data_IF_507211531743
#
_entry.id   IF_507211531743
#
_cell.length_a   1.000
_cell.length_b   1.000
_cell.length_c   1.000
_cell.angle_alpha   90.00
_cell.angle_beta   90.00
_cell.angle_gamma   90.00
#
_symmetry.space_group_name_H-M   'P 1'
#
loop_
_entity.id
_entity.type
_entity.pdbx_description
1 polymer ?
#
# COMPACT_ATOMS: atom_id res chain seq x y z
N UNK A 1 -10.41 6.90 -8.27
CA UNK A 1 -9.77 7.71 -8.57
C UNK A 1 -8.70 7.00 -9.55
N UNK A 2 -8.27 5.79 -9.33
CA UNK A 2 -7.04 5.09 -10.16
C UNK A 2 -8.06 4.76 -11.43
N UNK A 3 -9.04 4.09 -10.93
CA UNK A 3 -9.97 3.98 -12.37
C UNK A 3 -10.44 4.44 -13.21
N UNK A 4 -10.70 5.62 -12.62
CA UNK A 4 -11.09 6.98 -13.90
C UNK A 4 -9.53 7.50 -14.45
N UNK A 5 -8.48 7.03 -13.93
CA UNK A 5 -7.59 7.41 -14.98
C UNK A 5 -7.05 6.19 -16.12
N UNK A 6 -7.62 5.13 -15.77
CA UNK A 6 -7.68 3.97 -16.85
C UNK A 6 -8.33 3.88 -17.39
N UNK A 7 -9.55 4.40 -17.48
CA UNK A 7 -10.78 4.49 -18.40
C UNK A 7 -11.20 6.16 -18.79
N UNK A 8 -10.31 6.28 -19.65
CA UNK A 8 -10.20 7.35 -20.72
C UNK A 8 -11.34 7.31 -21.41
N UNK A 9 -11.92 6.34 -21.89
CA UNK A 9 -13.02 6.70 -22.92
C UNK A 9 -14.38 6.36 -22.20
N UNK A 10 -14.38 6.65 -20.73
CA UNK A 10 -15.59 6.25 -19.96
C UNK A 10 -16.89 5.19 -20.49
N UNK A 11 -15.95 4.23 -20.93
CA UNK A 11 -16.14 2.75 -21.04
C UNK A 11 -17.00 1.99 -20.38
N UNK A 12 -16.33 2.01 -19.04
CA UNK A 12 -16.55 1.15 -17.84
C UNK A 12 -15.80 0.39 -17.39
N UNK A 13 -14.84 0.30 -18.56
CA UNK A 13 -14.16 -0.90 -19.09
C UNK A 13 -12.40 -0.59 -18.12
N UNK A 14 -11.90 -1.49 -17.92
CA UNK A 14 -10.41 -1.32 -17.46
C UNK A 14 -9.13 -2.49 -17.54
N UNK A 15 -8.15 -2.13 -18.28
CA UNK A 15 -7.12 -3.12 -18.47
C UNK A 15 -6.47 -3.88 -16.97
N UNK A 16 -7.00 -4.46 -16.13
CA UNK A 16 -6.50 -5.41 -15.07
C UNK A 16 -5.27 -5.80 -14.81
N UNK A 17 -4.70 -6.16 -15.44
CA UNK A 17 -2.99 -5.68 -15.52
C UNK A 17 -2.45 -4.56 -15.36
N UNK A 18 -2.70 -3.78 -16.21
CA UNK A 18 -2.29 -2.20 -15.63
C UNK A 18 -3.29 -1.68 -14.87
N UNK A 19 -4.18 -2.27 -14.19
CA UNK A 19 -4.70 -1.35 -12.59
C UNK A 19 -3.99 -2.10 -12.02
N UNK A 20 -3.33 -3.60 -11.75
CA UNK A 20 -2.46 -4.09 -11.02
C UNK A 20 -1.34 -3.70 -10.56
N UNK A 21 -0.75 -3.40 -11.88
CA UNK A 21 0.49 -2.96 -12.10
C UNK A 21 0.71 -1.22 -11.17
N UNK A 22 0.10 -0.49 -11.96
CA UNK A 22 -0.82 0.91 -11.13
C UNK A 22 -0.70 0.82 -9.41
N UNK A 23 -1.16 -0.28 -8.97
CA UNK A 23 -1.70 -0.27 -7.16
C UNK A 23 -0.45 -0.70 -6.95
N UNK A 24 0.75 -1.87 -7.65
CA UNK A 24 1.80 -2.49 -6.95
C UNK A 24 2.74 -1.47 -5.69
N UNK A 25 2.51 -0.43 -6.15
CA UNK A 25 3.37 0.39 -5.69
C UNK A 25 3.16 1.01 -3.88
N UNK A 26 1.76 0.77 -3.88
CA UNK A 26 1.26 0.95 -2.82
C UNK A 26 0.98 -0.14 -1.97
N UNK A 27 1.09 -1.40 -2.74
CA UNK A 27 1.33 -2.61 -1.99
C UNK A 27 2.13 -3.35 -0.75
N UNK A 28 1.85 -3.59 0.42
CA UNK A 28 2.93 -4.37 1.73
C UNK A 28 3.88 -4.41 0.63
N UNK A 29 5.40 -4.61 1.64
CA UNK A 29 6.67 -5.66 1.46
C UNK A 29 7.82 -4.38 1.01
N UNK A 30 8.94 -5.48 0.64
CA UNK A 30 10.32 -5.06 -0.15
C UNK A 30 9.68 -3.92 -1.66
N UNK A 31 10.71 -2.99 -1.52
CA UNK A 31 10.24 -2.17 -2.90
C UNK A 31 11.26 -2.82 -4.05
N UNK A 32 11.92 -3.98 -4.18
CA UNK A 32 12.14 -4.47 -5.21
C UNK A 32 10.90 -5.72 -5.35
N UNK A 33 10.29 -6.16 -4.44
CA UNK A 33 8.91 -6.87 -4.94
C UNK A 33 8.00 -6.03 -5.36
N UNK A 34 7.76 -4.70 -4.54
CA UNK A 34 6.60 -3.92 -5.30
C UNK A 34 6.91 -3.83 -6.92
N UNK A 35 7.78 -3.19 -7.56
CA UNK A 35 8.88 -2.84 -8.92
C UNK A 35 8.59 -4.43 -9.48
N UNK A 36 8.87 -5.62 -9.31
CA UNK A 36 8.70 -6.96 -9.86
C UNK A 36 6.86 -6.97 -9.89
N UNK A 37 6.09 -6.68 -8.85
CA UNK A 37 4.95 -7.55 -9.31
C UNK A 37 4.22 -6.61 -9.95
N UNK A 38 4.94 -5.27 -10.13
CA UNK A 38 4.47 -4.24 -11.30
C UNK A 38 4.65 -5.03 -12.67
N UNK A 39 5.94 -4.75 -13.00
CA UNK A 39 6.53 -5.96 -14.10
C UNK A 39 5.33 -6.95 -14.62
N UNK A 40 5.79 -7.67 -13.65
CA UNK A 40 4.62 -9.22 -14.01
C UNK A 40 3.30 -8.81 -14.38
N UNK A 41 2.66 -8.14 -13.27
CA UNK A 41 1.48 -7.31 -14.18
C UNK A 41 1.22 -7.18 -15.34
N UNK A 42 1.96 -6.68 -15.64
CA UNK A 42 2.27 -6.00 -17.52
C UNK A 42 2.31 -7.17 -18.17
N UNK A 43 3.37 -8.14 -17.53
CA UNK A 43 3.91 -8.89 -18.30
C UNK A 43 2.14 -10.06 -18.69
N UNK A 44 1.13 -10.39 -17.76
CA UNK A 44 0.38 -10.98 -17.33
C UNK A 44 -0.54 -10.68 -18.15
N UNK A 45 -0.81 -9.56 -19.13
CA UNK A 45 -1.85 -8.82 -20.12
C UNK A 45 -2.09 -9.59 -21.01
N UNK A 46 -3.26 -10.13 -21.51
CA UNK A 46 -3.60 -10.67 -22.58
C UNK A 46 -3.16 -10.63 -23.52
N UNK A 47 -2.49 -9.52 -23.98
CA UNK A 47 -1.74 -8.95 -25.64
C UNK A 47 -0.67 -9.59 -25.31
N UNK A 48 -0.07 -10.36 -24.25
CA UNK A 48 1.74 -10.18 -24.23
C UNK A 48 1.15 -12.17 -23.92
N UNK A 49 0.25 -12.72 -24.74
CA UNK A 49 0.34 -14.27 -24.23
C UNK A 49 1.16 -15.21 -25.36
N UNK A 50 2.44 -14.77 -25.40
CA UNK A 50 3.65 -15.92 -25.68
C UNK A 50 4.75 -16.18 -24.96
N UNK A 51 4.53 -15.90 -24.03
CA UNK A 51 5.34 -16.70 -22.50
C UNK A 51 6.82 -15.61 -22.83
N UNK A 52 6.81 -14.55 -23.32
CA UNK A 52 7.60 -13.42 -23.25
C UNK A 52 8.08 -13.12 -21.96
N UNK A 53 9.44 -13.54 -21.33
CA UNK A 53 9.54 -12.67 -19.60
C UNK A 53 10.20 -11.06 -19.97
N UNK A 54 9.47 -10.51 -21.06
CA UNK A 54 9.70 -9.12 -21.54
C UNK A 54 7.96 -7.99 -22.12
N UNK A 55 8.38 -6.86 -21.59
CA UNK A 55 6.98 -6.34 -22.22
C UNK A 55 7.18 -5.25 -23.10
N UNK A 56 6.42 -4.40 -23.69
CA UNK A 56 6.81 -4.10 -25.01
C UNK A 56 7.00 -2.41 -24.69
N UNK A 57 7.46 -2.21 -25.09
CA UNK A 57 7.99 -0.27 -24.57
C UNK A 57 7.02 0.44 -24.79
N UNK A 58 5.74 0.56 -25.37
CA UNK A 58 4.58 0.85 -25.24
C UNK A 58 3.89 1.01 -23.96
N UNK A 59 4.22 -0.81 -23.38
CA UNK A 59 3.27 -0.52 -21.97
C UNK A 59 4.08 -0.13 -21.11
N UNK A 60 5.60 -0.36 -21.06
CA UNK A 60 6.03 0.72 -20.12
C UNK A 60 6.16 1.67 -20.04
N UNK A 61 6.02 3.03 -21.17
CA UNK A 61 5.73 3.78 -21.00
C UNK A 61 4.38 4.62 -20.88
N UNK A 62 3.66 3.82 -21.48
CA UNK A 62 2.29 4.01 -20.98
C UNK A 62 2.09 3.99 -19.39
N UNK A 63 2.53 2.55 -19.25
CA UNK A 63 2.56 2.05 -17.18
C UNK A 63 2.77 3.57 -16.40
N UNK A 64 4.27 4.08 -17.06
CA UNK A 64 5.42 5.25 -15.91
C UNK A 64 4.25 6.47 -16.40
N UNK A 65 3.53 7.08 -17.47
CA UNK A 65 3.13 7.82 -17.32
C UNK A 65 1.31 7.84 -16.52
N UNK A 66 1.07 7.05 -16.65
CA UNK A 66 -0.19 6.71 -16.22
C UNK A 66 0.05 6.72 -14.64
N UNK A 67 1.32 6.22 -14.07
CA UNK A 67 1.42 6.07 -12.78
C UNK A 67 2.07 7.36 -12.07
N UNK A 68 2.53 8.05 -13.36
CA UNK A 68 2.94 9.65 -12.77
C UNK A 68 1.30 10.73 -12.81
N UNK A 69 0.90 10.21 -13.64
CA UNK A 69 -0.61 10.78 -13.59
C UNK A 69 -1.38 11.05 -12.40
N UNK A 70 -1.15 9.82 -11.43
CA UNK A 70 -2.10 9.52 -10.63
C UNK A 70 -1.39 9.73 -9.25
N UNK A 71 -0.23 9.88 -9.06
CA UNK A 71 0.76 10.13 -8.18
C UNK A 71 1.60 11.14 -7.78
N UNK A 72 1.91 11.74 -8.90
CA UNK A 72 2.46 13.04 -8.98
C UNK A 72 1.62 14.05 -9.90
N UNK A 73 0.49 14.47 -9.45
CA UNK A 73 0.15 15.22 -10.28
C UNK A 73 0.63 17.22 -9.93
N UNK A 74 1.43 17.12 -10.63
CA UNK A 74 1.90 18.26 -11.62
C UNK A 74 0.65 18.87 -12.24
N UNK A 75 0.81 20.50 -12.26
CA UNK A 75 -0.22 20.85 -12.92
C UNK A 75 -0.82 20.85 -14.31
N UNK A 76 -1.42 19.89 -14.46
CA UNK A 76 -1.82 19.72 -16.11
C UNK A 76 -1.33 18.54 -16.93
N UNK A 77 -2.40 17.61 -17.51
CA UNK A 77 -2.46 16.69 -18.15
C UNK A 77 -1.61 16.58 -19.63
N UNK A 78 -2.03 18.33 -19.97
CA UNK A 78 -1.15 18.65 -21.06
C UNK A 78 0.82 18.98 -21.68
N UNK A 79 1.38 18.81 -20.30
CA UNK A 79 2.34 18.86 -19.90
C UNK A 79 3.21 17.21 -20.03
N UNK A 80 2.46 16.18 -19.54
CA UNK A 80 3.01 14.55 -19.18
C UNK A 80 2.28 14.05 -20.77
N UNK A 81 1.91 14.69 -21.74
CA UNK A 81 1.84 13.94 -23.13
C UNK A 81 3.14 14.58 -24.13
N UNK A 82 3.97 15.56 -23.48
CA UNK A 82 5.23 15.83 -23.82
C UNK A 82 6.69 14.93 -23.78
N UNK A 83 6.33 13.69 -23.24
CA UNK A 83 7.18 12.47 -23.22
C UNK A 83 8.11 12.19 -24.05
N UNK A 84 9.32 12.79 -24.52
CA UNK A 84 10.25 12.58 -25.51
C UNK A 84 10.19 10.93 -25.71
N UNK A 85 9.70 10.82 -27.05
CA UNK A 85 9.49 9.33 -27.62
C UNK A 85 8.90 9.94 -28.97
N UNK A 86 8.07 11.06 -29.52
CA UNK A 86 7.20 10.99 -30.44
C UNK A 86 8.32 11.48 -31.46
N UNK A 87 9.44 10.99 -31.87
CA UNK A 87 10.06 11.38 -33.01
C UNK A 87 11.26 10.17 -33.27
N UNK A 88 10.83 8.87 -32.70
CA UNK A 88 11.83 8.13 -33.23
C UNK A 88 10.32 6.89 -33.99
N UNK A 89 10.22 7.19 -35.70
CA UNK A 89 9.38 6.43 -36.47
C UNK A 89 9.97 5.08 -36.51
N UNK A 90 10.41 4.47 -35.56
CA UNK A 90 10.55 2.84 -35.65
C UNK A 90 10.65 1.87 -34.57
N UNK A 91 9.74 2.09 -33.82
CA UNK A 91 10.01 1.10 -32.36
C UNK A 91 8.64 0.80 -31.57
N UNK A 92 7.57 0.62 -32.11
CA UNK A 92 6.37 -0.42 -31.73
C UNK A 92 6.56 -1.66 -31.49
N UNK A 93 7.86 -2.05 -31.62
CA UNK A 93 8.56 -3.35 -31.62
C UNK A 93 9.84 -3.68 -30.77
N UNK A 94 9.62 -2.78 -29.97
CA UNK A 94 11.03 -3.00 -29.13
C UNK A 94 10.37 -3.79 -27.74
N UNK A 95 11.04 -4.46 -27.25
CA UNK A 95 10.82 -5.59 -26.01
C UNK A 95 11.68 -4.96 -24.74
N UNK A 96 11.39 -4.55 -23.82
CA UNK A 96 12.06 -4.20 -22.36
C UNK A 96 12.16 -5.57 -21.14
N UNK A 97 12.95 -5.80 -21.38
CA UNK A 97 13.56 -6.04 -19.96
C UNK A 97 13.13 -5.96 -18.26
N UNK A 98 13.21 -6.43 -17.41
CA UNK A 98 13.03 -6.36 -16.01
C UNK A 98 13.64 -4.90 -15.59
N UNK A 99 15.20 -5.05 -16.03
CA UNK A 99 16.24 -4.35 -15.28
C UNK A 99 15.98 -2.83 -16.11
N UNK A 100 15.78 -3.10 -17.84
CA UNK A 100 15.29 -1.93 -18.72
C UNK A 100 14.32 -1.22 -18.16
N UNK A 101 13.59 -2.02 -17.66
CA UNK A 101 11.57 -1.49 -17.06
C UNK A 101 12.05 -0.86 -15.63
N UNK A 102 13.16 -1.34 -14.54
CA UNK A 102 13.74 -0.89 -13.38
C UNK A 102 14.40 0.47 -13.47
N UNK A 103 15.46 0.53 -14.86
CA UNK A 103 16.02 1.54 -15.11
C UNK A 103 14.87 3.05 -15.76
N UNK A 104 13.61 2.72 -16.51
CA UNK A 104 12.31 3.62 -16.68
C UNK A 104 11.51 3.96 -16.03
N UNK A 105 11.73 3.02 -14.72
CA UNK A 105 10.74 3.06 -13.60
C UNK A 105 11.51 4.06 -12.31
N UNK A 106 12.92 4.07 -11.96
CA UNK A 106 13.29 4.94 -11.02
C UNK A 106 14.12 5.90 -11.74
N UNK A 107 14.15 6.59 -12.58
CA UNK A 107 14.15 7.95 -13.62
C UNK A 107 13.42 8.64 -12.76
N UNK A 108 14.45 9.74 -11.63
CA UNK A 108 13.64 10.96 -11.33
C UNK A 108 12.96 11.92 -11.90
N UNK A 109 13.21 12.44 -13.36
CA UNK A 109 12.98 13.39 -14.32
C UNK A 109 11.58 12.83 -14.82
N UNK A 110 11.47 11.49 -15.56
CA UNK A 110 10.92 11.13 -16.37
C UNK A 110 9.93 9.58 -15.87
N UNK A 111 10.80 8.61 -14.90
CA UNK A 111 9.84 7.73 -14.37
C UNK A 111 8.93 7.72 -13.25
N UNK A 112 9.02 6.89 -12.04
CA UNK A 112 8.01 7.35 -10.91
C UNK A 112 8.93 8.01 -9.88
N UNK A 113 10.29 7.87 -10.24
CA UNK A 113 11.06 8.53 -9.14
C UNK A 113 10.72 8.48 -7.53
N UNK A 114 9.16 8.63 -7.04
CA UNK A 114 9.16 9.00 -5.92
C UNK A 114 9.06 7.23 -5.04
N UNK A 115 9.35 6.14 -4.94
CA UNK A 115 9.39 5.36 -4.56
C UNK A 115 9.40 5.05 -3.02
N UNK A 116 11.06 5.70 -2.91
CA UNK A 116 11.58 6.13 -1.72
C UNK A 116 10.94 7.24 -0.71
N UNK A 117 10.21 7.76 -1.48
CA UNK A 117 9.47 8.86 -0.49
C UNK A 117 8.34 8.39 -0.13
N UNK A 118 7.32 7.98 -0.90
CA UNK A 118 6.32 6.80 -0.35
C UNK A 118 6.69 5.65 0.53
N UNK A 119 7.86 4.72 0.57
CA UNK A 119 8.05 4.22 1.85
C UNK A 119 8.40 4.78 3.18
N UNK A 120 9.29 6.17 2.54
CA UNK A 120 9.32 6.96 4.07
C UNK A 120 7.89 7.65 4.62
N UNK A 121 6.90 7.84 3.91
CA UNK A 121 5.36 7.97 4.29
C UNK A 121 4.75 7.14 4.76
N UNK A 122 4.89 5.78 4.55
CA UNK A 122 4.14 4.77 5.21
C UNK A 122 4.61 4.52 6.36
N UNK A 123 6.53 4.26 6.55
CA UNK A 123 7.30 3.85 7.51
C UNK A 123 6.90 5.18 8.83
N UNK A 124 6.42 5.97 8.15
CA UNK A 124 6.35 7.17 9.48
C UNK A 124 4.62 7.45 9.90
N UNK A 125 4.55 7.27 9.03
CA UNK A 125 2.79 6.95 9.24
C UNK A 125 2.49 5.67 10.59
N UNK A 126 3.03 4.14 9.75
CA UNK A 126 3.11 2.65 10.96
C UNK A 126 3.60 3.46 12.00
N UNK A 127 4.69 3.86 12.11
CA UNK A 127 5.32 4.87 13.76
C UNK A 127 4.39 5.53 14.63
N UNK A 128 3.93 6.13 13.81
CA UNK A 128 2.83 6.97 13.95
C UNK A 128 1.76 6.20 15.00
N UNK A 129 0.89 5.35 13.78
CA UNK A 129 -0.15 4.63 14.64
C UNK A 129 0.40 2.95 15.26
N UNK A 130 1.64 2.91 15.84
CA UNK A 130 2.38 1.55 16.63
C UNK A 130 2.19 0.62 15.53
N UNK A 131 2.42 0.42 14.79
CA UNK A 131 2.16 -0.70 13.42
C UNK A 131 1.08 -1.65 13.91
N UNK A 132 -0.17 -0.83 14.37
CA UNK A 132 -1.40 -1.67 14.97
C UNK A 132 -1.81 -1.93 13.63
N UNK A 133 -2.62 -3.54 13.85
CA UNK A 133 -3.45 -3.50 12.40
C UNK A 133 -4.74 -4.46 13.37
N UNK A 134 -6.25 -3.75 12.46
CA UNK A 134 -7.60 -4.55 12.54
C UNK A 134 -7.65 -5.65 12.51
N UNK A 135 -7.69 -6.50 13.34
CA UNK A 135 -7.73 -8.14 13.41
C UNK A 135 -9.23 -8.49 12.19
N UNK A 136 -10.09 -7.65 11.92
CA UNK A 136 -11.11 -8.23 11.11
C UNK A 136 -10.78 -7.76 10.00
N UNK A 137 -10.45 -6.27 9.53
CA UNK A 137 -10.17 -5.99 8.17
C UNK A 137 -8.89 -6.01 7.44
N UNK A 138 -7.81 -6.32 8.27
CA UNK A 138 -6.21 -6.50 8.57
C UNK A 138 -5.93 -4.63 7.76
N UNK A 139 -6.54 -3.83 7.77
CA UNK A 139 -5.67 -2.30 7.76
C UNK A 139 -5.21 -2.26 9.20
N UNK A 140 -4.22 -1.12 8.43
CA UNK A 140 -3.56 -0.15 9.97
C UNK A 140 -4.82 0.20 10.33
N UNK A 141 -4.70 0.79 11.86
CA UNK A 141 -5.74 0.83 12.72
C UNK A 141 -5.47 2.70 12.86
N UNK A 142 -6.07 3.33 12.30
CA UNK A 142 -5.65 4.78 12.26
C UNK A 142 -6.56 5.58 13.24
N UNK A 143 -6.19 6.54 14.37
CA UNK A 143 -7.21 6.48 15.02
C UNK A 143 -7.16 6.09 16.49
N UNK A 144 -8.53 5.98 16.69
CA UNK A 144 -9.08 5.24 17.72
C UNK A 144 -9.16 3.96 17.52
N UNK A 145 -7.83 3.07 18.91
CA UNK A 145 -8.20 1.58 18.78
C UNK A 145 -8.99 1.08 19.59
N UNK A 146 -9.60 -0.25 19.43
CA UNK A 146 -10.42 -0.94 20.59
C UNK A 146 -9.76 -2.04 20.58
N UNK A 147 -9.27 -2.25 22.05
CA UNK A 147 -8.75 -3.64 22.22
C UNK A 147 -9.45 -3.92 22.92
N UNK A 148 -9.96 -5.49 22.83
CA UNK A 148 -10.36 -6.47 23.70
C UNK A 148 -9.59 -6.74 24.82
N UNK A 149 -10.46 -7.08 25.45
CA UNK A 149 -9.50 -7.14 26.88
C UNK A 149 -8.96 -8.29 27.57
N UNK A 150 -9.95 -9.19 26.72
CA UNK A 150 -9.75 -10.89 27.48
C UNK A 150 -8.54 -11.65 26.15
N UNK A 151 -8.53 -11.67 24.99
CA UNK A 151 -7.95 -12.08 24.23
C UNK A 151 -6.70 -11.21 23.38
N UNK A 152 -7.29 -9.48 23.41
CA UNK A 152 -6.20 -8.59 22.79
C UNK A 152 -5.87 -8.24 21.77
N UNK A 153 -6.96 -8.79 20.69
CA UNK A 153 -7.27 -8.76 19.50
C UNK A 153 -7.64 -7.19 19.39
N UNK A 154 -7.46 -6.45 18.27
CA UNK A 154 -7.64 -4.73 18.20
C UNK A 154 -8.35 -4.70 16.97
N UNK A 155 -9.42 -3.48 16.88
CA UNK A 155 -10.17 -2.95 15.77
C UNK A 155 -10.12 -2.03 16.04
N UNK A 156 -10.25 -1.53 14.34
CA UNK A 156 -10.22 0.12 14.20
C UNK A 156 -11.79 0.11 14.46
N UNK A 157 -11.84 1.49 14.49
CA UNK A 157 -13.11 2.52 14.21
C UNK A 157 -14.47 1.89 14.41
N UNK A 158 -14.38 1.53 12.61
CA UNK A 158 -15.23 1.30 11.70
C UNK A 158 -16.16 -0.27 12.12
N UNK A 159 -14.46 -1.44 12.36
CA UNK A 159 -15.05 -2.65 12.45
C UNK A 159 -15.71 -2.73 13.82
N UNK A 160 -15.38 -2.05 14.63
CA UNK A 160 -15.84 -1.74 16.12
C UNK A 160 -17.03 -1.52 15.95
N UNK A 161 -17.62 -0.56 15.57
CA UNK A 161 -18.91 -0.14 15.41
C UNK A 161 -20.12 -0.56 14.53
N UNK A 162 -19.23 -1.62 13.92
CA UNK A 162 -20.54 -2.68 13.14
C UNK A 162 -19.83 -4.14 13.54
N UNK A 163 -19.73 -3.99 15.15
CA UNK A 163 -19.75 -5.22 15.39
C UNK A 163 -19.24 -5.92 15.27
N UNK A 164 -17.96 -6.23 14.42
CA UNK A 164 -17.51 -7.07 13.31
C UNK A 164 -16.31 -7.67 14.86
N UNK A 165 -16.38 -8.94 14.84
CA UNK A 165 -15.12 -9.94 15.42
C UNK A 165 -14.68 -10.77 14.71
N UNK A 166 -13.44 -11.36 14.99
CA UNK A 166 -12.21 -12.14 14.22
C UNK A 166 -13.28 -13.32 13.90
N UNK A 167 -13.14 -14.26 13.32
CA UNK A 167 -14.21 -15.62 13.26
C UNK A 167 -13.59 -16.10 14.27
N UNK A 168 -11.78 -16.42 14.77
CA UNK A 168 -11.53 -17.37 15.83
C UNK A 168 -12.10 -17.21 17.36
N UNK A 169 -12.57 -15.78 16.99
CA UNK A 169 -13.09 -15.45 18.24
C UNK A 169 -14.68 -15.60 18.44
N UNK A 170 -15.24 -15.48 17.88
CA UNK A 170 -16.82 -15.31 17.44
C UNK A 170 -17.60 -16.32 18.83
N UNK A 171 -17.01 -17.60 19.42
CA UNK A 171 -17.60 -18.41 20.23
C UNK A 171 -17.85 -17.49 22.12
N UNK A 172 -17.07 -16.17 21.64
CA UNK A 172 -17.64 -15.34 22.89
C UNK A 172 -19.00 -14.95 23.29
N UNK A 173 -19.67 -15.14 24.46
CA UNK A 173 -20.94 -14.20 24.23
C UNK A 173 -20.81 -12.91 25.12
N UNK A 174 -19.85 -12.57 25.62
CA UNK A 174 -19.29 -10.90 25.72
C UNK A 174 -18.15 -10.60 25.50
N UNK A 175 -17.67 -9.46 25.00
CA UNK A 175 -16.80 -8.42 24.46
C UNK A 175 -16.45 -7.34 25.42
N UNK A 176 -15.18 -7.54 25.95
CA UNK A 176 -15.19 -5.92 26.45
C UNK A 176 -14.05 -4.85 26.02
N UNK A 177 -14.32 -4.00 25.11
CA UNK A 177 -13.09 -3.12 24.76
C UNK A 177 -12.30 -2.16 25.56
N UNK A 178 -11.35 -2.42 25.37
CA UNK A 178 -10.64 -0.39 25.87
C UNK A 178 -10.59 0.37 24.64
N UNK A 179 -10.93 1.41 24.37
CA UNK A 179 -10.53 2.47 23.47
C UNK A 179 -9.16 2.94 24.13
N UNK A 180 -8.00 3.56 22.81
CA UNK A 180 -7.02 4.19 23.18
C UNK A 180 -7.17 5.47 21.57
N UNK A 181 -7.24 6.28 21.96
CA UNK A 181 -7.24 7.41 20.85
C UNK A 181 -5.88 7.46 20.73
N UNK A 182 -4.58 7.47 21.06
CA UNK A 182 -3.66 7.14 20.62
C UNK A 182 -2.86 5.67 21.58
N UNK A 183 -1.40 5.69 20.00
CA UNK A 183 -0.20 4.45 20.85
C UNK A 183 0.19 5.57 21.98
N UNK A 184 0.43 6.60 22.27
CA UNK A 184 1.08 6.89 23.59
C UNK A 184 0.25 6.65 24.77
N UNK A 185 -1.38 6.79 24.87
CA UNK A 185 -2.08 6.66 25.45
C UNK A 185 -1.66 5.07 25.90
N UNK A 186 -1.67 4.06 25.07
CA UNK A 186 -1.66 2.56 25.11
C UNK A 186 -0.28 2.48 25.84
N UNK A 187 0.67 3.42 25.48
CA UNK A 187 1.81 3.37 25.97
C UNK A 187 1.94 3.07 27.66
N UNK A 188 1.50 4.25 28.07
CA UNK A 188 1.04 4.74 29.35
C UNK A 188 0.44 3.54 30.24
N UNK A 189 -0.63 2.84 29.44
CA UNK A 189 -1.40 2.01 30.18
C UNK A 189 -0.62 1.02 30.45
N UNK A 190 0.16 0.30 29.71
CA UNK A 190 0.91 -1.11 29.56
C UNK A 190 2.65 -0.16 30.73
N UNK A 191 2.47 0.56 31.10
CA UNK A 191 3.56 1.19 31.89
C UNK A 191 2.95 1.37 33.61
N UNK A 192 2.07 1.56 33.92
CA UNK A 192 1.20 1.72 34.74
C UNK A 192 0.59 0.77 36.04
N UNK A 193 0.61 -0.76 34.71
CA UNK A 193 0.88 -1.67 35.34
C UNK A 193 1.96 -2.47 35.93
N UNK A 194 3.11 -2.03 35.18
CA UNK A 194 4.83 -2.16 35.35
C UNK A 194 4.59 -1.73 37.57
N UNK A 195 4.23 -0.45 36.99
CA UNK A 195 5.28 0.46 38.62
C UNK A 195 4.16 -0.11 39.83
N UNK A 196 3.08 -1.32 39.88
CA UNK A 196 2.50 -1.96 40.72
C UNK A 196 2.98 -3.33 41.07
N UNK A 197 3.73 -3.39 40.95
CA UNK A 197 4.41 -4.89 41.10
C UNK A 197 5.72 -4.59 41.92
N UNK A 198 6.37 -3.51 42.17
CA UNK A 198 7.58 -3.01 42.92
C UNK A 198 7.34 -3.33 44.41
N UNK A 199 7.58 -4.29 45.19
CA UNK A 199 7.74 -4.17 46.68
C UNK A 199 6.80 -4.70 47.21
N UNK A 200 6.52 -5.57 47.86
CA UNK A 200 6.03 -6.40 48.96
C UNK A 200 7.11 -7.04 49.49
N UNK A 201 7.80 -6.72 50.45
CA UNK A 201 9.16 -7.78 51.27
C UNK A 201 8.73 -7.49 52.68
N UNK A 202 8.42 -8.73 53.31
CA UNK A 202 7.98 -8.73 54.63
C UNK A 202 8.96 -8.51 55.41
N UNK A 203 9.00 -7.31 56.11
CA UNK A 203 10.07 -7.44 57.19
C UNK A 203 10.05 -8.37 58.18
N UNK A 204 10.82 -9.33 58.75
CA UNK A 204 10.82 -9.89 59.65
C UNK A 204 11.77 -9.75 60.82
N UNK A 205 11.64 -9.57 61.82
CA UNK A 205 12.14 -9.65 63.32
C UNK A 205 11.31 -9.87 64.26
#
# INVERSE_FOLDING_TARGET
KILSYLDDSGSGRVDLGMFYAVVAPLCGGHLDKRKRVAFEALLWRPVNEGGSSQITKMDAVKYIKLLRAIYIPSQGMSEMLEVHGEADDDTSSSMVTFNQFLGMYDDSEWGFGIMSTVVKLETRDRNRHGNQVCSVCRYPIIGSRFKEVKTGFSLCNQCYSEGKVPPTFKQQEEYKFREYGSEVEAMKAKCVCFSMQSHKNPIAT
#
